data_IF_708699205646
#
_entry.id   IF_708699205646
#
_cell.length_a   1.000
_cell.length_b   1.000
_cell.length_c   1.000
_cell.angle_alpha   90.00
_cell.angle_beta   90.00
_cell.angle_gamma   90.00
#
_symmetry.space_group_name_H-M   'P 1'
#
loop_
_entity.id
_entity.type
_entity.pdbx_description
1 polymer ?
#
# COMPACT_ATOMS: atom_id res chain seq x y z
N UNK A 1 1.63 10.61 9.45
CA UNK A 1 0.80 9.91 7.94
C UNK A 1 1.23 8.94 8.78
N UNK A 2 0.09 7.33 8.70
CA UNK A 2 0.31 5.99 8.89
C UNK A 2 1.02 5.42 7.73
N UNK A 3 1.83 4.12 8.03
CA UNK A 3 2.48 3.58 6.90
C UNK A 3 1.19 2.75 6.42
N UNK A 4 1.22 1.80 5.22
CA UNK A 4 0.27 0.84 5.01
C UNK A 4 0.03 -0.33 6.02
N UNK A 5 1.30 -0.77 6.89
CA UNK A 5 1.00 -1.24 8.01
C UNK A 5 0.67 -1.40 8.97
N UNK A 6 0.64 -0.18 9.44
CA UNK A 6 -0.21 0.35 10.62
C UNK A 6 -1.59 0.80 10.37
N UNK A 7 -1.79 1.02 9.19
CA UNK A 7 -3.32 1.42 8.70
C UNK A 7 -3.57 0.21 8.95
N UNK A 8 -3.49 -1.03 8.35
CA UNK A 8 -3.89 -2.66 8.67
C UNK A 8 -3.84 -3.04 9.83
N UNK A 9 -3.04 -2.81 10.41
CA UNK A 9 -3.27 -2.90 12.15
C UNK A 9 -4.01 -2.36 12.80
N UNK A 10 -4.53 -1.28 12.81
CA UNK A 10 -6.09 -0.36 12.86
C UNK A 10 -6.67 -0.93 12.43
N UNK A 11 -7.35 -0.69 11.44
CA UNK A 11 -8.38 -1.76 10.76
C UNK A 11 -8.89 -3.17 11.34
N UNK A 12 -7.55 -3.77 11.60
CA UNK A 12 -7.57 -5.25 12.62
C UNK A 12 -8.17 -4.90 13.90
N UNK A 13 -7.44 -4.04 14.59
CA UNK A 13 -7.81 -3.57 16.09
C UNK A 13 -8.92 -2.99 16.22
N UNK A 14 -9.67 -2.46 15.37
CA UNK A 14 -11.37 -2.25 15.53
C UNK A 14 -12.21 -3.14 15.30
N UNK A 15 -11.77 -4.46 14.65
CA UNK A 15 -12.26 -5.71 14.34
C UNK A 15 -12.48 -6.15 16.14
N UNK A 16 -11.01 -6.32 16.33
CA UNK A 16 -10.56 -7.42 17.96
C UNK A 16 -11.62 -5.91 18.88
N UNK A 17 -11.49 -4.92 19.10
CA UNK A 17 -12.62 -4.35 19.64
C UNK A 17 -13.80 -4.70 19.60
N UNK A 18 -14.73 -4.46 18.80
CA UNK A 18 -15.48 -5.03 18.27
C UNK A 18 -16.09 -6.71 19.16
N UNK A 19 -15.61 -7.50 19.11
CA UNK A 19 -15.54 -8.71 19.68
C UNK A 19 -15.17 -8.59 20.81
N UNK A 20 -14.54 -7.56 21.65
CA UNK A 20 -14.22 -7.85 23.27
C UNK A 20 -12.80 -8.23 23.50
N UNK A 21 -11.82 -8.24 22.98
CA UNK A 21 -10.20 -8.57 21.96
C UNK A 21 -9.60 -7.50 22.55
N UNK A 22 -8.40 -7.73 22.97
CA UNK A 22 -7.14 -6.74 23.38
C UNK A 22 -6.78 -6.62 21.58
N UNK A 23 -6.47 -5.16 21.78
CA UNK A 23 -5.36 -4.45 20.56
C UNK A 23 -3.92 -5.29 20.77
N UNK A 24 -3.63 -5.51 19.36
CA UNK A 24 -2.25 -5.89 19.21
C UNK A 24 -1.37 -4.19 18.83
N UNK A 25 -0.68 -4.38 19.70
CA UNK A 25 0.54 -3.28 19.75
C UNK A 25 1.26 -3.48 18.52
N UNK A 26 2.05 -2.50 17.84
CA UNK A 26 2.43 -2.09 16.71
C UNK A 26 3.84 -3.60 16.61
N UNK A 27 4.50 -3.58 17.98
CA UNK A 27 5.76 -4.38 18.18
C UNK A 27 5.28 -6.09 17.99
N UNK A 28 4.06 -6.23 18.11
CA UNK A 28 3.70 -7.99 18.12
C UNK A 28 2.77 -8.37 16.88
N UNK A 29 2.31 -6.81 16.08
CA UNK A 29 1.85 -7.12 15.11
C UNK A 29 3.17 -7.33 13.73
N UNK A 30 3.16 -8.48 12.82
CA UNK A 30 4.03 -8.36 11.72
C UNK A 30 3.47 -9.22 10.89
N UNK A 31 3.34 -8.68 9.62
CA UNK A 31 2.78 -9.11 8.17
C UNK A 31 3.88 -9.72 7.33
N UNK A 32 3.11 -10.72 7.16
CA UNK A 32 4.16 -11.02 5.63
C UNK A 32 3.38 -10.84 4.17
N UNK A 33 4.38 -10.69 3.51
CA UNK A 33 4.00 -10.25 2.01
C UNK A 33 2.84 -10.27 1.63
N UNK A 34 2.09 -9.37 0.86
CA UNK A 34 0.86 -10.01 0.94
C UNK A 34 0.82 -10.74 -0.59
N UNK A 35 -0.12 -11.91 -1.23
CA UNK A 35 0.00 -12.92 -1.93
C UNK A 35 -1.52 -12.07 -2.75
N UNK A 36 -1.58 -12.61 -4.14
CA UNK A 36 -3.10 -12.44 -4.62
C UNK A 36 -3.44 -13.90 -4.21
N UNK A 37 -5.11 -13.68 -4.04
CA UNK A 37 -5.37 -14.61 -3.46
C UNK A 37 -7.07 -15.43 -4.29
N UNK A 38 -6.80 -16.20 -5.17
CA UNK A 38 -8.00 -16.67 -5.64
C UNK A 38 -8.86 -18.44 -4.86
N UNK A 39 -9.69 -18.36 -4.56
CA UNK A 39 -10.10 -19.37 -3.27
C UNK A 39 -12.02 -19.34 -2.83
N UNK A 40 -11.73 -19.86 -1.96
CA UNK A 40 -13.61 -19.96 -1.14
C UNK A 40 -14.15 -18.75 -0.93
N UNK A 41 -12.79 -17.86 -0.73
CA UNK A 41 -13.34 -16.80 -0.64
C UNK A 41 -13.26 -15.59 -1.87
N UNK A 42 -14.32 -15.39 -2.85
CA UNK A 42 -14.28 -15.07 -4.31
C UNK A 42 -14.38 -13.55 -4.17
N UNK A 43 -14.64 -13.10 -3.27
CA UNK A 43 -15.07 -11.96 -3.00
C UNK A 43 -14.18 -10.94 -2.60
N UNK A 44 -12.56 -11.44 -2.60
CA UNK A 44 -11.08 -11.29 -1.79
C UNK A 44 -10.42 -11.43 -2.58
N UNK A 45 -9.07 -10.85 -2.97
CA UNK A 45 -8.45 -10.49 -3.87
C UNK A 45 -6.85 -10.91 -3.43
N UNK A 46 -6.88 -10.64 -1.72
CA UNK A 46 -5.53 -10.78 -1.29
C UNK A 46 -5.37 -11.17 0.16
N UNK A 47 -3.98 -11.94 0.73
CA UNK A 47 -4.06 -12.33 1.35
C UNK A 47 -2.72 -12.55 2.26
N UNK A 48 -2.52 -11.51 3.56
CA UNK A 48 -1.89 -11.50 4.21
C UNK A 48 -1.72 -12.87 5.51
N UNK A 49 -0.70 -13.15 5.97
CA UNK A 49 -0.47 -13.80 6.68
C UNK A 49 0.04 -12.69 8.41
N UNK A 50 -0.75 -12.74 9.08
CA UNK A 50 -0.25 -12.07 10.51
C UNK A 50 0.24 -12.86 11.65
N UNK A 51 1.64 -12.46 12.06
CA UNK A 51 1.99 -13.20 12.88
C UNK A 51 2.26 -12.03 14.38
N UNK A 52 0.90 -12.09 15.02
CA UNK A 52 0.41 -11.41 16.43
C UNK A 52 0.90 -12.10 17.74
N UNK A 53 1.71 -11.95 18.35
CA UNK A 53 1.69 -12.75 19.43
C UNK A 53 0.63 -12.60 20.40
N UNK A 54 0.40 -13.41 21.19
CA UNK A 54 0.80 -14.90 21.14
C UNK A 54 -0.17 -16.00 20.28
N UNK A 55 -0.48 -15.12 19.17
CA UNK A 55 -1.21 -15.52 18.04
C UNK A 55 -0.80 -15.92 16.72
N UNK A 56 0.02 -16.64 16.29
CA UNK A 56 0.99 -16.63 15.05
C UNK A 56 -0.35 -17.00 14.21
N UNK A 57 0.51 -17.04 12.54
CA UNK A 57 -0.42 -17.76 11.40
C UNK A 57 -2.00 -17.18 11.32
N UNK A 58 -2.41 -16.01 11.42
CA UNK A 58 -3.21 -15.98 11.57
C UNK A 58 -3.68 -15.70 9.95
N UNK A 59 -4.29 -16.13 9.26
CA UNK A 59 -4.72 -15.28 7.37
C UNK A 59 -5.75 -14.03 7.75
N UNK A 60 -5.52 -12.96 7.13
CA UNK A 60 -6.61 -11.90 7.07
C UNK A 60 -6.99 -11.69 5.06
N UNK A 61 -8.12 -11.55 4.77
CA UNK A 61 -8.40 -11.99 3.35
C UNK A 61 -8.76 -10.13 3.27
N UNK A 62 -8.68 -10.00 1.88
CA UNK A 62 -8.57 -8.17 1.79
C UNK A 62 -8.60 -8.10 0.15
N UNK A 63 -8.86 -6.75 -0.51
CA UNK A 63 -9.29 -6.21 -1.46
C UNK A 63 -7.99 -5.24 -1.47
N UNK A 64 -6.84 -5.83 -2.07
CA UNK A 64 -6.27 -4.42 -2.86
C UNK A 64 -6.97 -4.07 -4.04
N UNK A 65 -6.77 -2.51 -4.32
CA UNK A 65 -7.20 -1.98 -5.42
C UNK A 65 -6.04 -1.76 -6.27
N UNK A 66 -6.45 -2.08 -7.51
CA UNK A 66 -5.67 -1.58 -9.05
C UNK A 66 -5.10 -0.45 -9.29
N UNK A 67 -4.12 -0.02 -9.50
CA UNK A 67 -3.26 1.33 -9.76
C UNK A 67 -4.66 1.91 -10.97
N UNK A 68 -4.39 1.12 -11.81
CA UNK A 68 -5.45 1.62 -12.88
C UNK A 68 -7.00 2.15 -12.73
N UNK A 69 -7.26 1.22 -11.51
CA UNK A 69 -9.04 2.08 -11.36
C UNK A 69 -8.98 3.22 -10.25
N UNK A 70 -7.38 3.65 -9.65
CA UNK A 70 -7.26 5.22 -8.99
C UNK A 70 -7.35 6.15 -9.70
N UNK A 71 -7.57 7.29 -8.59
CA UNK A 71 -7.72 8.41 -9.10
C UNK A 71 -6.25 8.72 -10.31
N UNK A 72 -6.70 9.92 -10.87
CA UNK A 72 -5.52 10.23 -12.04
C UNK A 72 -4.66 11.04 -11.35
N UNK A 73 -3.71 11.00 -11.69
CA UNK A 73 -2.64 11.74 -10.65
C UNK A 73 -1.35 12.35 -11.72
N UNK A 74 -1.57 13.86 -10.92
CA UNK A 74 -0.24 14.49 -11.65
C UNK A 74 0.28 15.30 -10.56
N UNK A 75 1.39 15.85 -10.79
CA UNK A 75 2.71 16.30 -10.00
C UNK A 75 3.37 17.17 -10.74
N UNK A 76 3.45 18.31 -10.25
CA UNK A 76 4.76 19.28 -10.70
C UNK A 76 5.60 18.81 -9.95
N UNK A 77 7.04 18.37 -11.22
CA UNK A 77 7.71 17.81 -11.02
C UNK A 77 9.22 18.85 -10.16
N UNK A 78 9.21 19.98 -11.03
CA UNK A 78 10.35 20.74 -10.56
C UNK A 78 11.39 20.31 -10.76
N UNK A 79 12.48 20.47 -9.90
CA UNK A 79 13.33 19.71 -10.00
C UNK A 79 13.94 18.21 -9.52
N UNK A 80 13.07 17.65 -9.14
CA UNK A 80 13.45 16.24 -9.01
C UNK A 80 13.29 15.32 -10.09
N UNK A 81 13.77 13.98 -9.87
CA UNK A 81 14.28 13.60 -10.94
C UNK A 81 13.45 12.15 -10.71
N UNK A 82 13.59 11.39 -9.26
CA UNK A 82 13.22 10.24 -8.97
C UNK A 82 11.43 9.71 -8.33
N UNK A 83 11.32 9.09 -8.41
CA UNK A 83 10.04 8.61 -7.85
C UNK A 83 10.17 9.08 -6.46
N UNK A 84 11.25 8.50 -5.95
CA UNK A 84 11.46 8.65 -4.44
C UNK A 84 11.41 10.10 -4.09
N UNK A 85 11.49 11.26 -4.52
CA UNK A 85 11.91 12.65 -4.79
C UNK A 85 10.47 12.89 -4.62
N UNK A 86 9.52 12.45 -5.20
CA UNK A 86 8.08 12.59 -5.64
C UNK A 86 7.23 12.14 -4.59
N UNK A 87 7.48 11.30 -4.05
CA UNK A 87 6.34 10.62 -3.13
C UNK A 87 6.07 10.45 -2.24
N UNK A 88 6.68 12.14 -1.36
CA UNK A 88 6.33 12.72 -0.15
C UNK A 88 5.39 13.23 -0.45
N UNK A 89 4.85 13.85 -1.30
CA UNK A 89 3.88 14.53 -2.07
C UNK A 89 3.03 13.88 -2.94
N UNK A 90 3.23 12.98 -2.88
CA UNK A 90 1.99 12.10 -3.74
C UNK A 90 1.13 11.17 -2.50
N UNK A 91 1.72 11.01 -1.72
CA UNK A 91 1.37 10.51 -0.01
C UNK A 91 0.34 11.14 0.25
N UNK A 92 0.71 12.59 0.32
CA UNK A 92 -0.01 13.96 0.94
C UNK A 92 -1.27 13.97 0.13
N UNK A 93 -1.21 14.31 -1.42
CA UNK A 93 -2.66 14.20 -1.95
C UNK A 93 -2.82 13.62 -2.18
N UNK A 94 -2.16 12.22 -3.15
CA UNK A 94 -3.42 11.22 -3.28
C UNK A 94 -4.01 10.24 -2.21
N UNK A 95 -2.88 9.51 -1.79
CA UNK A 95 -2.49 8.28 -1.03
C UNK A 95 -2.92 8.68 0.32
N UNK A 96 -2.85 9.82 1.68
CA UNK A 96 -3.31 9.41 2.66
C UNK A 96 -2.31 8.76 3.89
N UNK A 97 -1.44 7.82 2.83
CA UNK A 97 -0.99 7.05 3.72
C UNK A 97 0.75 6.99 3.31
N UNK A 98 1.47 7.06 4.11
CA UNK A 98 3.23 7.28 4.24
C UNK A 98 3.58 6.01 3.36
N UNK A 99 3.36 5.67 2.31
CA UNK A 99 4.30 4.71 1.16
C UNK A 99 5.79 4.95 1.03
N UNK A 100 6.47 3.94 1.24
CA UNK A 100 7.55 4.25 0.85
C UNK A 100 8.62 3.51 -0.62
N UNK A 101 9.63 4.01 -0.79
CA UNK A 101 10.47 3.60 -2.45
C UNK A 101 10.05 2.22 -2.23
N UNK A 102 10.20 1.09 -1.53
CA UNK A 102 10.21 -0.06 -1.53
C UNK A 102 8.58 -0.83 -2.01
N UNK A 103 7.71 0.49 -2.20
CA UNK A 103 6.12 -0.22 -2.37
C UNK A 103 5.73 -0.26 -4.15
N UNK A 104 6.77 0.72 -4.40
CA UNK A 104 6.21 0.84 -6.00
C UNK A 104 7.75 0.48 -6.80
N UNK A 105 7.74 0.71 -7.88
CA UNK A 105 9.12 0.04 -8.72
C UNK A 105 9.70 1.47 -9.08
N UNK A 106 11.01 1.51 -8.85
CA UNK A 106 11.94 2.85 -8.95
C UNK A 106 11.59 3.14 -10.18
N UNK A 107 11.79 4.40 -10.58
CA UNK A 107 11.35 5.00 -11.56
C UNK A 107 12.59 6.68 -11.71
N UNK A 108 13.23 7.13 -12.20
CA UNK A 108 14.08 8.02 -12.82
C UNK A 108 13.35 8.59 -14.19
N UNK A 109 13.44 10.19 -14.09
CA UNK A 109 12.77 11.18 -15.03
C UNK A 109 13.66 11.72 -16.33
N UNK A 110 13.73 11.72 -17.27
CA UNK A 110 14.47 12.64 -18.00
C UNK A 110 13.89 13.75 -18.43
N UNK A 111 14.43 15.31 -18.16
CA UNK A 111 14.02 16.56 -18.41
C UNK A 111 12.32 16.71 -19.48
N UNK A 112 13.01 15.75 -20.77
CA UNK A 112 11.86 15.92 -21.67
C UNK A 112 10.73 14.91 -21.17
N UNK A 113 10.43 14.15 -20.31
CA UNK A 113 9.43 13.58 -19.73
C UNK A 113 8.36 13.94 -19.30
N UNK A 114 6.94 13.81 -19.55
CA UNK A 114 5.77 14.38 -18.95
C UNK A 114 5.37 13.52 -18.51
N UNK A 115 5.18 12.22 -18.66
CA UNK A 115 4.43 11.15 -17.50
C UNK A 115 5.36 9.84 -17.04
N UNK A 116 5.33 9.23 -16.55
CA UNK A 116 5.78 8.23 -15.92
C UNK A 116 4.73 6.88 -15.62
N UNK A 117 5.01 5.71 -15.45
CA UNK A 117 4.27 4.60 -15.28
C UNK A 117 4.75 4.07 -13.76
N UNK A 118 4.02 4.41 -12.37
CA UNK A 118 3.95 4.18 -11.33
C UNK A 118 3.47 2.54 -10.95
N UNK A 119 3.61 1.55 -11.05
CA UNK A 119 3.62 0.45 -10.69
C UNK A 119 3.80 -0.19 -9.21
N UNK A 120 2.64 -0.92 -8.38
CA UNK A 120 3.17 -1.43 -7.63
C UNK A 120 3.50 -2.61 -7.44
N UNK A 121 5.10 -2.68 -6.40
CA UNK A 121 5.57 -3.91 -6.24
C UNK A 121 4.31 -4.99 -5.25
N UNK A 122 5.38 -6.30 -5.59
CA UNK A 122 4.52 -7.37 -4.76
C UNK A 122 4.31 -6.76 -3.48
N UNK A 123 4.93 -5.99 -2.81
CA UNK A 123 4.99 -5.59 -0.99
C UNK A 123 3.40 -4.99 -0.99
N UNK A 124 3.91 -4.53 -2.21
CA UNK A 124 2.65 -3.33 -1.96
C UNK A 124 1.02 -3.65 -1.45
N UNK A 125 0.97 -3.61 0.09
CA UNK A 125 -0.14 -3.93 0.84
C UNK A 125 -1.30 -3.37 0.48
N UNK A 126 -1.44 -2.14 -0.76
CA UNK A 126 -3.31 -1.88 -0.60
C UNK A 126 -3.45 -1.61 -2.03
N UNK A 127 -2.16 -1.95 -2.94
CA UNK A 127 -2.35 -1.00 -4.60
C UNK A 127 -1.70 -2.55 -5.27
N UNK A 128 -2.23 -2.82 -6.61
CA UNK A 128 -2.20 -3.96 -7.46
C UNK A 128 -1.83 -2.71 -8.85
N UNK A 129 -0.95 -3.58 -10.16
CA UNK A 129 -0.92 -2.94 -10.74
C UNK A 129 -0.28 -1.58 -11.51
N UNK A 130 -0.71 -0.82 -12.23
CA UNK A 130 0.28 0.55 -12.74
C UNK A 130 -1.01 1.33 -13.04
N UNK A 131 -0.25 2.49 -13.14
CA UNK A 131 -1.14 3.77 -13.61
C UNK A 131 -0.43 4.63 -14.37
N UNK A 132 -0.48 5.38 -15.24
CA UNK A 132 0.44 6.81 -15.63
C UNK A 132 0.02 8.15 -15.13
N UNK A 133 1.16 8.45 -14.30
CA UNK A 133 1.43 9.44 -13.49
C UNK A 133 1.57 10.88 -14.24
N UNK A 134 0.85 12.11 -14.74
CA UNK A 134 1.38 12.99 -15.22
C UNK A 134 2.00 13.89 -14.59
N UNK A 135 3.83 14.48 -15.26
CA UNK A 135 4.31 14.97 -14.87
C UNK A 135 4.42 16.93 -14.90
N UNK A 136 3.93 17.97 -14.46
CA UNK A 136 3.83 19.13 -14.61
C UNK A 136 4.82 19.91 -14.80
#
# INVERSE_FOLDING_TARGET
>A
MLSPQEKLRLVFNEYRKSINKEEYTAPMFILSEPESYIGARSDKNTLVVIDATPNPNIPVFYNRVSLADWQPMSIVRGTRTTLKELLAEMNQRYFGIAFTEYDFEPRSFAASDTSFTLTATSRNLLFTGSCTVQLK
#
